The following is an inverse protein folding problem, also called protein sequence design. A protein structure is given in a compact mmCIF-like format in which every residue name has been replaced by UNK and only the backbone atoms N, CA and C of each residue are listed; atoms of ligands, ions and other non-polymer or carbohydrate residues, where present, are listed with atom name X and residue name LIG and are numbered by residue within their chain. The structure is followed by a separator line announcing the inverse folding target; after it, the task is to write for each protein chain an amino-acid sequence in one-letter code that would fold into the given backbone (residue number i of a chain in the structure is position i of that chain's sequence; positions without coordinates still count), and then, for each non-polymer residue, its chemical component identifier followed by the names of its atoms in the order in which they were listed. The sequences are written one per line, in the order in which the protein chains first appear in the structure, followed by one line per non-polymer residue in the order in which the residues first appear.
data_IF_878918177488
#
_entry.id   IF_878918177488
#
_cell.length_a   1.000
_cell.length_b   1.000
_cell.length_c   1.000
_cell.angle_alpha   90.00
_cell.angle_beta   90.00
_cell.angle_gamma   90.00
#
_symmetry.space_group_name_H-M   'P 1'
#
loop_
_entity.id
_entity.type
_entity.pdbx_description
1 polymer ?
#
# COMPACT_ATOMS: atom_id res chain seq x y z
N UNK A 1 -27.47 -5.93 -15.47
CA UNK A 1 -26.52 -7.14 -15.54
C UNK A 1 -25.65 -6.81 -16.14
N UNK A 2 -24.80 -6.43 -15.04
CA UNK A 2 -22.82 -6.05 -15.61
C UNK A 2 -22.86 -7.79 -15.80
N UNK A 3 -21.63 -7.40 -16.63
CA UNK A 3 -20.37 -8.45 -17.11
C UNK A 3 -20.04 -8.94 -16.44
N UNK A 4 -19.95 -10.57 -15.90
CA UNK A 4 -19.09 -10.70 -14.29
C UNK A 4 -17.88 -10.49 -14.67
N UNK A 5 -17.19 -9.62 -13.44
CA UNK A 5 -15.92 -9.42 -14.45
C UNK A 5 -15.20 -10.80 -15.02
N UNK A 6 -14.08 -10.32 -15.36
CA UNK A 6 -13.07 -11.56 -15.71
C UNK A 6 -11.58 -11.34 -15.10
N UNK A 7 -11.33 -12.05 -14.00
CA UNK A 7 -9.96 -11.65 -13.64
C UNK A 7 -9.07 -13.38 -14.46
N UNK A 8 -8.13 -12.50 -14.53
CA UNK A 8 -7.30 -13.95 -15.78
C UNK A 8 -6.23 -14.04 -15.22
N UNK A 9 -5.72 -15.13 -14.77
CA UNK A 9 -4.49 -15.96 -14.19
C UNK A 9 -3.08 -15.56 -15.41
N UNK A 10 -2.38 -14.75 -15.29
CA UNK A 10 -0.75 -14.42 -16.24
C UNK A 10 0.54 -14.90 -15.09
N UNK A 11 0.56 -16.22 -15.51
CA UNK A 11 1.37 -16.91 -15.29
C UNK A 11 1.75 -17.05 -13.45
N UNK A 12 1.54 -16.60 -12.36
CA UNK A 12 1.14 -17.11 -11.12
C UNK A 12 0.68 -15.53 -10.43
N UNK A 13 0.47 -15.14 -11.55
CA UNK A 13 -0.24 -13.47 -11.06
C UNK A 13 -1.90 -13.93 -11.19
N UNK A 14 -3.04 -13.40 -10.58
CA UNK A 14 -4.39 -13.00 -10.83
C UNK A 14 -4.97 -11.65 -11.08
N UNK A 15 -5.44 -11.69 -11.70
CA UNK A 15 -5.25 -9.99 -12.00
C UNK A 15 -6.57 -9.51 -12.42
N UNK A 16 -7.27 -8.60 -12.67
CA UNK A 16 -8.38 -8.06 -13.41
C UNK A 16 -8.04 -8.22 -14.91
N UNK A 17 -9.11 -8.68 -15.90
CA UNK A 17 -8.37 -8.61 -16.97
C UNK A 17 -8.68 -7.43 -17.76
N UNK A 18 -7.59 -6.79 -18.24
CA UNK A 18 -6.74 -5.20 -19.03
C UNK A 18 -7.80 -5.17 -20.20
N UNK A 19 -8.54 -4.20 -20.30
CA UNK A 19 -8.85 -3.82 -22.04
C UNK A 19 -7.59 -3.29 -22.88
N UNK A 20 -7.14 -3.32 -22.66
CA UNK A 20 -5.36 -2.92 -23.51
C UNK A 20 -3.88 -3.90 -23.24
N UNK A 21 -3.90 -4.92 -23.92
CA UNK A 21 -3.00 -6.28 -23.85
C UNK A 21 -1.64 -5.50 -23.49
N UNK A 22 -1.26 -4.26 -24.04
CA UNK A 22 0.02 -3.61 -23.34
C UNK A 22 -0.38 -3.18 -22.14
N UNK A 23 -1.51 -3.09 -20.87
CA UNK A 23 -1.65 -3.18 -20.03
C UNK A 23 -0.92 -3.94 -19.15
N UNK A 24 -1.60 -5.22 -19.56
CA UNK A 24 -1.44 -6.32 -19.15
C UNK A 24 -0.04 -7.02 -19.05
N UNK A 25 0.73 -6.57 -20.27
CA UNK A 25 2.35 -6.94 -20.09
C UNK A 25 3.17 -5.64 -18.95
N UNK A 26 2.54 -4.47 -18.81
CA UNK A 26 3.85 -3.38 -18.73
C UNK A 26 3.29 -3.83 -16.79
N UNK A 27 2.25 -4.63 -16.26
CA UNK A 27 2.05 -4.58 -15.14
C UNK A 27 2.45 -5.92 -14.81
N UNK A 28 2.39 -6.84 -15.79
CA UNK A 28 3.19 -8.29 -15.11
C UNK A 28 4.77 -7.93 -14.91
N UNK A 29 5.46 -7.30 -15.78
CA UNK A 29 6.45 -6.98 -15.61
C UNK A 29 7.05 -6.49 -14.80
N UNK A 30 6.25 -5.50 -14.00
CA UNK A 30 6.59 -4.69 -13.02
C UNK A 30 6.61 -5.64 -11.93
N UNK A 31 5.14 -6.25 -11.84
CA UNK A 31 5.34 -7.22 -11.00
C UNK A 31 6.41 -8.49 -10.52
N UNK A 32 7.12 -8.99 -11.95
CA UNK A 32 8.40 -9.83 -11.97
C UNK A 32 9.43 -9.14 -11.70
N UNK A 33 10.05 -7.84 -11.71
CA UNK A 33 10.64 -7.04 -11.40
C UNK A 33 10.43 -6.65 -9.63
N UNK A 34 9.24 -6.47 -8.95
CA UNK A 34 9.10 -6.30 -7.67
C UNK A 34 9.78 -7.67 -7.32
N UNK A 35 8.94 -9.03 -7.36
CA UNK A 35 9.22 -10.25 -7.02
C UNK A 35 10.64 -10.61 -6.66
N UNK A 36 11.35 -9.65 -7.87
CA UNK A 36 12.91 -10.26 -7.88
C UNK A 36 13.44 -9.33 -7.13
N UNK A 37 13.18 -7.65 -7.07
CA UNK A 37 14.02 -6.64 -6.82
C UNK A 37 13.70 -6.81 -4.71
N UNK A 38 12.20 -7.26 -4.37
CA UNK A 38 12.03 -6.98 -3.07
C UNK A 38 11.86 -7.99 -2.35
N UNK A 39 12.09 -9.11 -2.52
CA UNK A 39 12.74 -10.44 -2.31
C UNK A 39 12.83 -10.52 -0.35
N UNK A 40 13.47 -9.61 -0.11
CA UNK A 40 14.06 -9.70 1.01
C UNK A 40 13.62 -8.26 2.38
N UNK A 41 12.57 -7.79 1.51
CA UNK A 41 11.45 -6.64 2.02
C UNK A 41 10.71 -7.27 2.86
N UNK A 42 10.02 -6.89 4.02
CA UNK A 42 8.67 -7.63 5.08
C UNK A 42 8.01 -7.37 4.27
N UNK A 43 7.60 -5.52 4.11
CA UNK A 43 6.80 -4.62 3.88
C UNK A 43 6.50 -4.70 2.11
N UNK A 44 7.55 -4.03 1.91
CA UNK A 44 7.12 -3.08 0.89
C UNK A 44 7.51 -4.37 -0.49
N UNK A 45 6.41 -5.41 -0.89
CA UNK A 45 6.93 -6.92 -0.94
C UNK A 45 5.86 -6.91 -2.54
N UNK A 46 6.19 -7.85 -3.06
CA UNK A 46 5.36 -7.90 -4.23
C UNK A 46 3.85 -8.49 -3.58
N UNK A 47 3.75 -9.13 -2.29
CA UNK A 47 1.84 -8.69 -2.12
C UNK A 47 1.55 -7.53 -1.49
N UNK A 48 2.47 -6.70 -0.97
CA UNK A 48 1.78 -5.40 -0.98
C UNK A 48 1.49 -4.87 -1.88
N UNK A 49 2.28 -4.98 -2.88
CA UNK A 49 1.87 -4.42 -4.75
C UNK A 49 0.79 -4.98 -4.84
N UNK A 50 0.57 -6.23 -4.72
CA UNK A 50 -0.50 -6.85 -5.19
C UNK A 50 -2.01 -6.38 -4.49
N UNK A 51 -1.88 -6.40 -3.15
CA UNK A 51 -2.94 -5.86 -1.96
C UNK A 51 -3.61 -4.24 -2.69
N UNK A 52 -2.29 -3.52 -2.34
CA UNK A 52 -2.65 -2.20 -3.04
C UNK A 52 -3.24 -2.02 -4.46
N UNK A 53 -2.90 -2.77 -5.96
CA UNK A 53 -3.64 -3.01 -6.62
C UNK A 53 -5.59 -3.57 -6.51
N UNK A 54 -5.09 -4.47 -5.81
CA UNK A 54 -6.44 -4.78 -5.65
C UNK A 54 -7.58 -4.18 -4.62
N UNK A 55 -7.15 -3.23 -4.04
CA UNK A 55 -7.94 -2.53 -2.86
C UNK A 55 -8.38 -1.27 -4.21
N UNK A 56 -7.18 -0.40 -4.72
CA UNK A 56 -7.47 0.71 -5.69
C UNK A 56 -8.38 -0.14 -6.59
N UNK A 57 -8.78 -0.99 -7.77
CA UNK A 57 -9.60 -1.25 -8.26
C UNK A 57 -11.04 -1.60 -7.50
N UNK A 58 -11.08 -2.06 -6.28
CA UNK A 58 -12.32 -2.08 -5.36
C UNK A 58 -12.84 -0.70 -4.88
N UNK A 59 -12.00 0.19 -4.75
CA UNK A 59 -12.33 1.76 -4.80
C UNK A 59 -13.24 1.87 -5.75
N UNK A 60 -12.32 2.12 -7.18
CA UNK A 60 -13.06 2.25 -8.24
C UNK A 60 -14.29 1.53 -8.68
N UNK A 61 -14.60 0.06 -8.52
CA UNK A 61 -15.24 -0.31 -8.47
C UNK A 61 -16.63 -0.39 -7.24
N UNK A 62 -16.37 0.48 -6.54
CA UNK A 62 -17.45 1.03 -5.32
C UNK A 62 -18.12 2.30 -6.01
N UNK A 63 -16.75 3.54 -6.33
CA UNK A 63 -17.58 4.93 -7.18
C UNK A 63 -18.57 4.37 -8.20
N UNK A 64 -17.64 3.29 -9.31
CA UNK A 64 -19.08 3.16 -10.33
C UNK A 64 -19.87 2.66 -10.23
N UNK A 65 -20.05 1.74 -9.31
CA UNK A 65 -21.38 1.10 -8.67
C UNK A 65 -22.51 2.46 -8.23
N UNK A 66 -22.25 3.56 -7.73
CA UNK A 66 -22.84 4.62 -7.14
C UNK A 66 -23.04 5.72 -8.38
N UNK A 67 -22.02 6.08 -8.70
CA UNK A 67 -21.80 7.09 -10.15
C UNK A 67 -20.96 6.24 -11.44
N UNK A 68 -21.91 5.17 -12.31
CA UNK A 68 -21.47 4.93 -13.45
C UNK A 68 -20.48 5.32 -14.52
N UNK A 69 -20.80 6.96 -15.12
CA UNK A 69 -19.82 7.88 -15.52
C UNK A 69 -18.68 8.18 -14.93
N UNK A 70 -18.64 8.19 -13.33
CA UNK A 70 -17.17 8.41 -12.84
C UNK A 70 -16.63 8.00 -13.51
N UNK A 71 -15.98 6.63 -13.80
CA UNK A 71 -15.35 5.76 -14.21
C UNK A 71 -15.31 4.72 -15.26
N UNK A 72 -14.54 5.42 -16.06
CA UNK A 72 -14.14 4.64 -17.52
C UNK A 72 -13.53 3.16 -17.25
N UNK A 73 -13.45 2.43 -18.07
CA UNK A 73 -12.72 1.02 -18.31
C UNK A 73 -11.01 0.99 -17.86
N UNK A 74 -10.81 2.32 -19.18
CA UNK A 74 -9.51 3.11 -18.58
C UNK A 74 -9.17 3.25 -17.26
N UNK A 75 -9.84 3.87 -16.59
CA UNK A 75 -9.03 4.54 -15.04
C UNK A 75 -8.42 2.74 -14.43
N UNK A 76 -9.66 1.78 -14.86
CA UNK A 76 -8.81 0.27 -14.38
C UNK A 76 -7.60 0.47 -15.13
N UNK A 77 -7.79 0.20 -16.46
CA UNK A 77 -5.92 0.00 -16.74
C UNK A 77 -4.96 0.91 -15.85
N UNK A 78 -5.32 2.24 -16.20
CA UNK A 78 -4.39 3.47 -15.33
C UNK A 78 -3.98 3.15 -13.64
N UNK A 79 -4.99 2.29 -13.13
CA UNK A 79 -5.04 2.53 -11.84
C UNK A 79 -4.07 1.09 -11.89
N UNK A 80 -4.36 -0.08 -12.34
CA UNK A 80 -3.37 -1.17 -12.61
C UNK A 80 -2.22 -0.88 -12.48
N UNK A 81 -1.53 0.17 -13.89
CA UNK A 81 -0.80 0.74 -13.85
C UNK A 81 0.30 1.40 -12.22
N UNK A 82 -0.52 2.16 -12.16
CA UNK A 82 0.38 3.03 -10.84
C UNK A 82 0.81 1.97 -9.84
N UNK A 83 -0.26 1.19 -9.29
CA UNK A 83 -0.65 -0.06 -8.29
C UNK A 83 0.87 -1.05 -9.01
N UNK A 84 1.00 -1.39 -9.58
CA UNK A 84 2.20 -1.95 -10.11
C UNK A 84 3.57 -1.13 -10.20
N UNK A 85 3.34 0.05 -10.08
CA UNK A 85 4.79 0.73 -10.57
C UNK A 85 5.02 1.91 -8.83
N UNK A 86 3.73 1.90 -7.86
CA UNK A 86 4.38 2.62 -6.94
C UNK A 86 5.20 2.49 -6.22
N UNK A 87 5.65 1.46 -5.97
CA UNK A 87 6.59 0.66 -5.04
C UNK A 87 7.68 0.65 -6.00
N UNK A 88 7.67 0.55 -7.36
CA UNK A 88 8.41 -0.98 -7.97
C UNK A 88 10.09 -0.17 -7.83
N UNK A 89 10.52 1.07 -7.12
CA UNK A 89 11.58 1.53 -6.90
C UNK A 89 11.65 1.31 -5.33
N UNK A 90 12.49 0.87 -3.90
CA UNK A 90 11.73 1.33 -2.55
C UNK A 90 14.04 0.93 -1.88
N UNK A 91 14.59 2.15 -2.42
CA UNK A 91 15.52 1.89 -2.00
C UNK A 91 15.94 2.48 -0.39
N UNK A 92 17.22 1.87 0.09
CA UNK A 92 17.59 2.58 1.42
C UNK A 92 18.64 2.69 2.18
N UNK A 93 19.01 3.39 3.03
CA UNK A 93 20.09 3.68 3.24
C UNK A 93 19.94 3.02 4.35
N UNK A 94 21.26 2.11 5.67
CA UNK A 94 21.73 2.05 7.04
C UNK A 94 22.45 2.66 7.60
N UNK A 95 20.93 3.56 8.81
CA UNK A 95 21.95 4.27 9.55
C UNK A 95 21.68 3.96 10.89
N UNK A 96 22.66 3.89 11.82
CA UNK A 96 22.58 3.15 12.90
C UNK A 96 21.86 1.80 13.24
N UNK A 97 22.49 1.04 12.46
CA UNK A 97 21.05 -0.27 11.72
C UNK A 97 19.89 0.02 11.15
N UNK A 98 19.41 1.04 11.35
CA UNK A 98 17.89 1.14 11.31
C UNK A 98 18.21 1.84 9.34
N UNK A 99 17.01 1.04 8.86
CA UNK A 99 16.44 1.59 7.52
C UNK A 99 16.25 3.11 7.53
N UNK A 100 17.07 3.99 6.52
CA UNK A 100 16.02 5.07 6.28
C UNK A 100 16.06 5.28 5.08
N UNK A 101 14.56 5.81 5.03
CA UNK A 101 13.86 5.52 3.35
C UNK A 101 14.20 6.49 2.47
N UNK A 102 14.61 6.36 1.62
CA UNK A 102 14.51 7.86 0.96
C UNK A 102 13.50 8.25 -0.07
N UNK A 103 12.13 8.54 0.90
CA UNK A 103 11.21 9.27 0.48
C UNK A 103 11.53 11.21 0.51
N UNK A 104 11.32 11.58 -0.78
CA UNK A 104 10.16 11.25 -1.98
C UNK A 104 10.85 10.70 -3.11
N UNK A 105 12.20 10.62 -3.14
CA UNK A 105 12.95 9.88 -3.99
C UNK A 105 12.31 8.67 -4.84
N UNK A 106 12.03 7.75 -3.56
CA UNK A 106 11.40 6.16 -4.27
C UNK A 106 10.23 6.39 -4.94
N UNK A 107 9.43 7.32 -4.81
CA UNK A 107 8.18 7.70 -5.59
C UNK A 107 8.22 8.14 -6.48
N UNK A 108 9.03 9.25 -6.93
CA UNK A 108 9.81 10.13 -8.02
C UNK A 108 10.42 8.68 -9.09
N UNK A 109 11.16 8.42 -8.40
CA UNK A 109 11.87 7.13 -9.40
C UNK A 109 10.99 5.75 -10.44
N UNK A 110 10.12 5.53 -9.08
CA UNK A 110 9.05 5.14 -9.27
C UNK A 110 7.87 5.36 -10.67
N UNK A 111 7.46 6.40 -10.22
CA UNK A 111 6.69 7.48 -11.50
C UNK A 111 7.55 7.53 -12.78
N UNK A 112 8.39 7.61 -12.66
CA UNK A 112 9.78 7.80 -13.87
C UNK A 112 9.37 6.74 -14.60
N UNK A 113 9.66 5.29 -13.85
CA UNK A 113 10.16 4.17 -13.70
C UNK A 113 8.60 3.67 -15.19
N UNK A 114 7.60 4.33 -14.26
CA UNK A 114 5.91 3.89 -15.24
C UNK A 114 5.81 4.59 -16.23
N UNK A 115 6.53 5.94 -16.42
CA UNK A 115 6.25 6.91 -17.73
C UNK A 115 7.02 6.42 -18.70
N UNK A 116 8.21 5.61 -18.42
CA UNK A 116 9.31 5.34 -19.61
C UNK A 116 8.55 4.14 -19.89
N UNK A 117 7.99 3.31 -19.37
CA UNK A 117 7.24 1.92 -19.71
C UNK A 117 5.92 2.51 -20.46
N UNK A 118 5.39 3.26 -19.74
CA UNK A 118 3.80 3.67 -20.68
C UNK A 118 4.14 4.40 -22.17
N UNK A 119 5.50 5.39 -22.29
CA UNK A 119 5.79 5.86 -23.37
C UNK A 119 6.72 4.77 -24.07
N UNK A 120 7.10 3.79 -24.36
CA UNK A 120 7.30 3.05 -24.86
C UNK A 120 6.57 1.58 -25.03
N UNK A 121 5.34 1.28 -24.57
CA UNK A 121 4.45 0.44 -24.83
C UNK A 121 3.34 1.28 -26.34
N UNK A 122 3.55 -0.26 -26.87
CA UNK A 122 2.66 0.17 -28.37
C UNK A 122 1.49 -0.96 -28.69
N UNK A 123 -0.13 -0.19 -29.30
CA UNK A 123 -0.39 -1.15 -29.50
C UNK A 123 -0.12 -2.00 -30.37
N UNK A 124 -0.89 -3.32 -30.98
CA UNK A 124 -0.65 -4.00 -31.86
C UNK A 124 -0.31 -3.37 -33.63
N UNK A 125 -0.93 -2.02 -33.11
CA UNK A 125 -0.59 -1.28 -34.58
C UNK A 125 0.79 -1.00 -34.79
N UNK A 126 1.42 -0.70 -33.61
CA UNK A 126 2.78 -0.40 -33.25
C UNK A 126 2.41 1.30 -33.11
N UNK A 127 0.94 2.03 -32.76
CA UNK A 127 1.24 3.11 -32.44
C UNK A 127 1.38 3.27 -30.94
N UNK A 128 1.58 4.29 -30.17
CA UNK A 128 1.40 4.65 -28.90
C UNK A 128 0.40 4.01 -28.22
N UNK A 129 0.62 3.06 -26.55
CA UNK A 129 -0.66 2.62 -26.18
C UNK A 129 -1.38 3.84 -25.13
N UNK A 130 -0.83 4.59 -24.87
CA UNK A 130 -1.31 5.51 -23.84
C UNK A 130 -0.54 7.35 -24.63
N UNK A 131 -1.66 8.08 -24.46
CA UNK A 131 -1.49 9.87 -24.52
C UNK A 131 -0.53 10.16 -23.38
N UNK A 132 -0.05 11.59 -23.91
CA UNK A 132 0.56 11.87 -22.97
C UNK A 132 -0.10 12.23 -21.50
N UNK A 133 -1.80 12.82 -21.23
CA UNK A 133 -2.50 12.84 -20.77
C UNK A 133 -2.40 11.41 -19.54
N UNK A 134 -2.63 10.19 -19.83
CA UNK A 134 -2.77 9.44 -19.01
C UNK A 134 -1.21 8.99 -18.38
N UNK A 135 -0.13 8.82 -19.02
CA UNK A 135 0.89 9.16 -18.44
C UNK A 135 0.95 10.21 -17.60
N UNK A 136 0.83 11.17 -17.56
CA UNK A 136 0.65 12.15 -16.45
C UNK A 136 0.00 11.82 -14.90
N UNK A 137 -1.25 11.00 -15.68
CA UNK A 137 -2.13 10.63 -14.75
C UNK A 137 -1.87 9.62 -13.58
N UNK A 138 -0.47 8.85 -14.27
CA UNK A 138 -0.30 7.66 -13.73
C UNK A 138 0.89 8.19 -12.73
N UNK A 139 1.74 8.87 -13.53
CA UNK A 139 2.94 9.78 -12.61
C UNK A 139 1.92 10.61 -10.92
N UNK A 140 1.44 11.23 -11.74
CA UNK A 140 0.54 12.34 -10.50
C UNK A 140 0.03 11.10 -9.53
N UNK A 141 -0.66 10.06 -9.86
CA UNK A 141 -1.21 9.08 -9.28
C UNK A 141 0.13 8.34 -8.24
N UNK A 142 1.16 8.12 -8.52
CA UNK A 142 2.43 7.36 -7.87
C UNK A 142 2.98 8.59 -6.85
N UNK A 143 3.05 9.91 -6.99
CA UNK A 143 3.37 10.93 -6.52
C UNK A 143 2.61 11.55 -5.41
N UNK A 144 1.03 11.39 -5.34
CA UNK A 144 0.53 11.29 -4.46
C UNK A 144 0.71 9.92 -3.34
N UNK A 145 1.40 8.90 -3.65
CA UNK A 145 1.62 7.83 -2.56
C UNK A 145 2.93 8.75 -1.96
N UNK A 146 3.34 9.99 -1.87
CA UNK A 146 4.77 10.13 -1.15
C UNK A 146 4.13 10.82 0.23
N UNK A 147 4.55 9.73 1.39
CA UNK A 147 4.36 10.12 2.67
C UNK A 147 4.68 11.42 3.66
N UNK A 148 3.59 12.03 4.79
CA UNK A 148 4.46 12.65 5.56
C UNK A 148 3.54 12.38 6.94
N UNK A 149 4.72 12.69 7.77
CA UNK A 149 3.94 12.58 9.49
C UNK A 149 2.56 13.62 9.32
N UNK A 150 1.63 13.56 10.33
CA UNK A 150 0.69 13.98 10.76
C UNK A 150 0.96 14.17 12.70
N UNK A 151 1.52 15.09 13.30
CA UNK A 151 2.20 14.93 14.57
C UNK A 151 0.78 15.19 15.27
N UNK A 152 -0.52 15.62 14.65
CA UNK A 152 -1.86 15.87 15.78
C UNK A 152 -2.25 15.43 15.86
N UNK A 153 -2.38 14.36 14.20
CA UNK A 153 -3.21 12.99 14.42
C UNK A 153 -2.54 11.50 14.73
N UNK A 154 -0.83 11.75 15.18
CA UNK A 154 -0.07 10.38 15.19
C UNK A 154 0.23 9.53 14.15
N UNK A 155 -0.37 10.26 13.04
CA UNK A 155 -0.40 9.05 11.89
C UNK A 155 0.35 9.42 10.52
N UNK A 156 0.40 8.63 9.50
CA UNK A 156 0.85 8.94 7.78
C UNK A 156 -0.48 9.40 7.40
N UNK A 157 0.07 10.62 6.39
CA UNK A 157 -0.98 11.12 5.09
C UNK A 157 -0.13 11.08 3.86
N UNK A 158 -1.16 11.58 3.23
CA UNK A 158 -0.17 11.81 1.69
C UNK A 158 -0.84 13.40 1.32
N UNK A 159 0.22 14.40 1.40
CA UNK A 159 -0.35 15.56 1.77
C UNK A 159 -0.54 16.10 0.06
N UNK A 160 0.03 15.66 -1.09
CA UNK A 160 -0.40 15.57 -2.34
C UNK A 160 -2.16 15.17 -2.57
N UNK A 161 -2.73 14.49 -2.10
CA UNK A 161 -3.79 14.15 -2.14
C UNK A 161 -4.57 14.65 -1.64
N UNK A 162 -5.61 15.78 -2.60
CA UNK A 162 -6.59 16.68 -2.32
C UNK A 162 -7.91 16.97 -2.45
N UNK A 163 -8.66 17.90 -2.70
CA UNK A 163 -9.84 18.22 -3.25
C UNK A 163 -9.91 17.69 -4.65
N UNK A 164 -9.16 18.63 -5.49
CA UNK A 164 -8.85 18.46 -7.07
C UNK A 164 -7.94 17.09 -7.59
N UNK A 165 -7.82 16.48 -6.63
CA UNK A 165 -7.46 15.04 -7.22
C UNK A 165 -8.52 14.20 -7.88
N UNK A 166 -8.07 13.46 -8.43
CA UNK A 166 -8.13 12.53 -9.78
C UNK A 166 -8.77 11.03 -8.88
N UNK A 167 -9.82 10.21 -9.21
CA UNK A 167 -9.90 9.06 -8.69
C UNK A 167 -9.27 8.32 -8.88
N UNK A 168 -8.24 7.90 -10.00
CA UNK A 168 -6.58 7.14 -10.06
C UNK A 168 -6.12 7.45 -8.92
N UNK A 169 -6.07 9.14 -8.70
CA UNK A 169 -5.01 9.20 -7.42
C UNK A 169 -5.43 8.78 -6.34
N UNK A 170 -6.44 8.84 -5.88
CA UNK A 170 -7.21 8.27 -4.58
C UNK A 170 -7.43 7.55 -4.41
N UNK A 171 -7.51 6.56 -5.54
CA UNK A 171 -8.00 5.23 -5.59
C UNK A 171 -6.25 4.38 -4.76
N UNK A 172 -5.40 5.29 -5.61
CA UNK A 172 -3.81 4.60 -5.34
C UNK A 172 -3.38 5.17 -4.02
N UNK A 173 -3.46 6.54 -3.90
CA UNK A 173 -3.36 6.98 -2.19
C UNK A 173 -3.70 6.23 -1.15
N UNK A 174 -5.39 5.69 -0.71
CA UNK A 174 -5.78 5.10 -0.15
C UNK A 174 -5.69 3.98 -0.14
N UNK A 175 -5.34 2.81 -1.40
CA UNK A 175 -5.42 1.32 -0.98
C UNK A 175 -3.52 1.42 -0.39
N UNK A 176 -2.62 2.53 -0.80
CA UNK A 176 -1.64 2.27 -0.29
C UNK A 176 -1.34 2.05 1.30
N UNK A 177 -2.23 3.16 1.98
CA UNK A 177 -2.29 3.30 3.64
C UNK A 177 -3.54 2.40 4.17
N UNK A 178 -4.35 1.90 3.38
CA UNK A 178 -5.15 1.31 3.79
C UNK A 178 -5.84 0.11 4.68
N UNK A 179 -4.55 -0.64 4.82
CA UNK A 179 -4.60 -1.80 5.52
C UNK A 179 -5.68 -1.74 6.54
N UNK A 180 -5.99 -1.13 7.47
CA UNK A 180 -6.35 -1.24 8.92
C UNK A 180 -8.03 -0.76 8.36
N UNK A 181 -8.16 0.26 7.67
CA UNK A 181 -9.60 -0.24 7.23
C UNK A 181 -10.35 -1.05 6.52
N UNK A 182 -9.36 -1.58 5.43
CA UNK A 182 -10.15 -2.30 4.45
C UNK A 182 -9.92 -3.98 4.69
N UNK A 183 -8.18 -4.49 5.08
CA UNK A 183 -8.68 -5.85 5.34
C UNK A 183 -8.88 -6.20 6.93
N UNK A 184 -9.05 -4.64 8.28
CA UNK A 184 -9.31 -4.90 9.33
C UNK A 184 -7.95 -6.00 10.36
N UNK A 185 -8.45 -6.67 11.29
CA UNK A 185 -7.38 -6.62 12.77
C UNK A 185 -6.21 -7.27 12.27
N UNK A 186 -6.26 -8.70 11.31
CA UNK A 186 -5.27 -9.53 10.86
C UNK A 186 -4.27 -8.76 9.70
N UNK A 187 -4.72 -8.01 8.91
CA UNK A 187 -4.01 -7.07 7.92
C UNK A 187 -3.56 -6.76 8.31
N UNK A 188 -3.99 -5.47 9.63
CA UNK A 188 -2.87 -4.27 10.48
C UNK A 188 -1.96 -5.04 11.10
N UNK A 189 -2.26 -6.06 11.92
CA UNK A 189 -1.33 -7.37 12.57
C UNK A 189 -0.12 -7.14 11.81
N UNK A 190 -0.47 -8.18 10.63
CA UNK A 190 0.81 -8.17 9.96
C UNK A 190 1.51 -7.00 9.25
N UNK A 191 0.95 -6.11 8.45
CA UNK A 191 1.55 -5.06 8.29
C UNK A 191 2.48 -3.92 9.01
N UNK A 192 1.82 -4.01 10.18
CA UNK A 192 2.72 -3.83 11.67
C UNK A 192 3.85 -4.52 11.59
N UNK A 193 3.96 -5.64 11.74
CA UNK A 193 5.27 -6.64 12.47
C UNK A 193 5.87 -6.82 11.30
N UNK A 194 5.35 -6.37 9.87
CA UNK A 194 6.60 -6.46 8.49
C UNK A 194 7.27 -4.80 8.34
N UNK A 195 6.76 -3.90 8.63
CA UNK A 195 7.12 -2.67 8.68
C UNK A 195 8.08 -2.70 9.96
N UNK A 196 7.71 -2.78 10.76
CA UNK A 196 8.47 -3.24 12.15
C UNK A 196 10.18 -3.92 11.97
N UNK A 197 9.82 -5.20 11.09
CA UNK A 197 11.23 -5.74 10.87
C UNK A 197 11.97 -5.22 9.20
N UNK A 198 11.20 -4.36 8.62
CA UNK A 198 11.60 -4.07 7.63
C UNK A 198 12.73 -2.65 7.71
N UNK A 199 12.17 -1.88 9.02
CA UNK A 199 12.35 -0.20 9.52
C UNK A 199 13.89 -1.06 10.15
N UNK A 200 14.05 -2.18 11.01
CA UNK A 200 14.59 -2.35 11.52
C UNK A 200 15.58 -3.90 11.32
N UNK A 201 15.63 -4.06 9.92
CA UNK A 201 16.69 -5.13 9.11
C UNK A 201 17.90 -5.87 10.06
N UNK A 202 18.76 -5.26 10.70
CA UNK A 202 19.92 -5.85 11.06
C UNK A 202 19.27 -6.41 12.07
N UNK A 203 18.07 -6.20 12.64
CA UNK A 203 17.70 -7.11 13.83
C UNK A 203 17.30 -8.42 13.40
N UNK A 204 16.65 -8.21 12.43
CA UNK A 204 16.25 -9.54 11.36
C UNK A 204 17.40 -10.44 11.65
N UNK A 205 18.52 -10.12 10.90
CA UNK A 205 19.79 -10.73 11.18
C UNK A 205 20.08 -11.30 12.09
N UNK A 206 20.03 -10.58 13.01
CA UNK A 206 21.04 -10.93 14.32
C UNK A 206 19.91 -11.93 14.95
N UNK A 207 18.66 -11.69 14.60
CA UNK A 207 17.34 -13.08 15.31
C UNK A 207 18.05 -14.05 14.38
N UNK A 208 17.70 -14.49 13.24
CA UNK A 208 18.43 -15.40 11.87
C UNK A 208 19.44 -16.22 12.77
N UNK A 209 20.53 -15.42 13.26
CA UNK A 209 21.17 -15.83 13.35
C UNK A 209 22.13 -16.44 15.29
N UNK A 210 20.90 -16.39 15.73
CA UNK A 210 20.67 -16.37 17.41
C UNK A 210 21.79 -15.85 18.16
N UNK A 211 21.90 -14.53 17.35
CA UNK A 211 23.25 -13.38 17.87
C UNK A 211 22.72 -12.56 18.82
N UNK A 212 21.63 -12.11 19.80
CA UNK A 212 21.18 -11.89 20.94
C UNK A 212 21.50 -11.28 22.12
N UNK A 213 21.88 -10.89 22.76
CA UNK A 213 21.86 -11.34 24.04
C UNK A 213 20.91 -10.58 25.03
N UNK A 214 20.74 -11.08 26.65
CA UNK A 214 19.85 -11.17 26.96
C UNK A 214 19.34 -9.81 27.36
N UNK A 215 20.53 -8.97 27.61
CA UNK A 215 20.30 -7.74 28.12
C UNK A 215 19.90 -6.79 26.34
N UNK A 216 20.30 -7.13 25.20
CA UNK A 216 19.26 -6.76 24.07
C UNK A 216 18.26 -6.87 23.86
N UNK A 217 17.85 -8.59 23.77
CA UNK A 217 16.93 -8.85 24.03
C UNK A 217 15.59 -7.75 25.22
N UNK A 218 15.69 -7.45 25.95
CA UNK A 218 14.54 -6.47 26.89
C UNK A 218 14.67 -5.42 26.21
N UNK A 219 15.54 -4.79 25.32
CA UNK A 219 15.80 -3.62 24.68
C UNK A 219 14.77 -3.70 23.59
N UNK A 220 15.02 -5.04 22.75
CA UNK A 220 14.11 -5.10 21.51
C UNK A 220 12.93 -5.36 21.77
N UNK A 221 12.10 -6.38 23.53
CA UNK A 221 11.29 -6.68 24.13
C UNK A 221 10.50 -4.93 23.34
N UNK A 222 11.25 -3.89 24.59
CA UNK A 222 10.68 -2.97 24.79
C UNK A 222 10.09 -2.03 23.49
N UNK A 223 11.04 -2.18 22.10
CA UNK A 223 10.88 -1.46 21.33
C UNK A 223 9.78 -1.97 20.70
N UNK A 224 9.56 -3.19 20.40
CA UNK A 224 8.29 -3.94 19.63
C UNK A 224 7.04 -3.58 20.59
N UNK A 225 6.94 -3.38 21.85
CA UNK A 225 5.65 -3.48 22.33
C UNK A 225 5.75 -1.64 22.65
N UNK A 226 6.79 -0.76 22.35
CA UNK A 226 6.16 0.69 21.76
C UNK A 226 5.67 0.59 20.75
N UNK A 227 6.28 0.00 19.57
CA UNK A 227 5.64 0.11 18.69
C UNK A 227 4.29 -0.10 17.87
N UNK A 228 4.13 -1.64 18.89
CA UNK A 228 2.53 -2.13 18.60
C UNK A 228 1.68 -0.99 19.15
N UNK A 229 2.09 -0.51 20.64
CA UNK A 229 1.08 0.36 20.96
C UNK A 229 0.76 1.28 20.14
N UNK A 230 1.76 1.80 20.11
CA UNK A 230 1.54 3.22 18.71
C UNK A 230 0.95 3.08 17.02
N UNK A 231 0.39 1.82 17.41
CA UNK A 231 -0.13 1.41 16.11
C UNK A 231 -1.48 1.77 16.45
N UNK A 232 -1.97 1.65 17.26
CA UNK A 232 -3.49 2.01 17.71
C UNK A 232 -4.00 3.55 17.92
N UNK A 233 -3.22 4.37 18.05
CA UNK A 233 -3.21 5.84 17.61
C UNK A 233 -2.93 5.99 16.38
N UNK A 234 -2.15 5.19 15.55
CA UNK A 234 -1.71 5.62 14.12
C UNK A 234 -3.17 5.19 13.51
N UNK A 235 -3.45 4.28 13.54
CA UNK A 235 -4.95 3.66 13.12
C UNK A 235 -6.39 4.76 13.61
N UNK A 236 -6.12 4.81 14.45
CA UNK A 236 -6.91 6.07 15.52
C UNK A 236 -7.53 7.32 14.16
N UNK A 237 -5.92 7.87 13.73
CA UNK A 237 -5.42 9.29 13.45
C UNK A 237 -5.44 8.92 11.82
N UNK A 238 -5.88 8.00 10.88
CA UNK A 238 -6.14 7.03 9.96
C UNK A 238 -7.51 7.41 9.62
N UNK A 239 -8.07 7.01 11.22
CA UNK A 239 -9.91 7.36 10.71
C UNK A 239 -10.40 8.88 11.14
N UNK A 240 -9.76 9.31 11.93
CA UNK A 240 -9.91 11.07 11.96
C UNK A 240 -9.98 11.59 10.80
N UNK A 241 -8.73 11.12 10.42
CA UNK A 241 -8.63 12.28 8.39
C UNK A 241 -9.49 11.52 7.61
N UNK A 242 -9.77 10.30 7.26
CA UNK A 242 -10.86 9.83 6.39
C UNK A 242 -11.93 10.78 5.63
N UNK A 243 -12.45 11.64 6.61
CA UNK A 243 -13.37 12.57 6.06
C UNK A 243 -12.61 13.73 5.60
N UNK A 244 -11.66 14.28 5.91
CA UNK A 244 -10.43 15.56 5.14
C UNK A 244 -10.55 14.97 3.78
N UNK A 245 -9.72 13.87 3.67
CA UNK A 245 -9.34 12.54 2.26
C UNK A 245 -10.21 13.07 1.64
N UNK A 246 -11.63 12.03 2.00
CA UNK A 246 -12.74 11.89 1.10
C UNK A 246 -13.41 12.95 0.03
N UNK A 247 -12.57 14.53 1.27
CA UNK A 247 -13.48 15.72 0.61
C UNK A 247 -12.94 15.86 -1.06
N UNK A 248 -13.93 16.47 -1.67
CA UNK A 248 -14.30 16.46 -3.14
C UNK A 248 -14.70 15.49 -3.84
N UNK A 249 -14.77 14.45 -3.37
CA UNK A 249 -15.63 13.65 -4.30
C UNK A 249 -17.54 13.44 -4.00
N UNK A 250 -18.08 13.43 -5.14
CA UNK A 250 -19.67 13.40 -4.58
C UNK A 250 -20.23 12.59 -3.07
N UNK A 251 -21.13 13.44 -2.56
CA UNK A 251 -21.66 13.25 -1.01
C UNK A 251 -21.80 11.07 -1.03
N UNK A 252 -23.13 10.56 -1.87
CA UNK A 252 -23.23 9.78 -2.33
C UNK A 252 -22.38 8.41 -2.14
N UNK A 253 -21.20 8.89 -3.03
CA UNK A 253 -19.90 8.22 -3.27
C UNK A 253 -18.88 7.79 -2.00
N UNK A 254 -19.12 9.47 -1.12
CA UNK A 254 -18.28 9.24 -0.15
C UNK A 254 -19.18 8.53 1.46
N UNK A 255 -20.08 8.49 1.36
CA UNK A 255 -21.07 7.87 2.22
C UNK A 255 -21.00 6.17 1.63
N UNK A 256 -21.04 5.92 0.74
CA UNK A 256 -21.15 4.11 0.14
C UNK A 256 -19.65 4.05 0.58
N UNK A 257 -18.40 5.06 0.23
CA UNK A 257 -17.22 4.16 0.32
C UNK A 257 -17.24 4.57 2.30
N UNK A 258 -17.75 4.97 3.08
CA UNK A 258 -17.26 4.88 4.55
C UNK A 258 -18.17 3.45 4.60
N UNK A 259 -19.29 2.98 4.49
CA UNK A 259 -20.11 1.93 4.93
C UNK A 259 -19.86 0.63 4.11
N UNK A 260 -18.96 0.35 3.16
CA UNK A 260 -18.84 -0.56 2.61
C UNK A 260 -17.07 -0.75 2.13
N UNK A 261 -16.43 0.09 2.03
CA UNK A 261 -15.11 0.63 1.83
C UNK A 261 -13.92 0.36 2.78
N UNK A 262 -14.29 1.80 3.95
CA UNK A 262 -13.71 1.81 5.44
C UNK A 262 -14.45 1.23 6.33
N UNK A 263 -14.33 -0.22 6.59
CA UNK A 263 -15.33 -0.57 7.63
C UNK A 263 -14.96 -0.64 8.60
N UNK A 264 -13.22 -1.40 8.68
CA UNK A 264 -12.82 -2.19 9.93
C UNK A 264 -11.61 -1.33 10.86
N UNK A 265 -11.92 -0.22 10.90
CA UNK A 265 -11.04 0.90 11.66
C UNK A 265 -11.55 0.73 13.07
N UNK A 266 -12.46 0.31 13.69
CA UNK A 266 -12.72 0.50 15.06
C UNK A 266 -12.32 -0.72 15.82
N UNK A 267 -12.19 -2.12 14.87
CA UNK A 267 -12.27 -3.57 14.79
C UNK A 267 -10.58 -3.86 15.00
N UNK A 268 -9.52 -2.74 14.09
CA UNK A 268 -8.15 -3.12 14.22
C UNK A 268 -7.88 -2.27 15.23
N UNK A 269 -8.29 -1.06 15.42
CA UNK A 269 -8.33 -0.21 16.91
C UNK A 269 -7.94 -0.99 17.92
N UNK A 270 -9.44 -1.96 18.50
CA UNK A 270 -9.39 -2.51 19.26
C UNK A 270 -8.66 -4.02 19.20
N UNK A 271 -8.45 -4.92 17.99
CA UNK A 271 -7.11 -5.70 18.09
C UNK A 271 -5.58 -5.24 18.49
N UNK A 272 -5.22 -4.13 17.80
CA UNK A 272 -3.93 -3.33 18.71
C UNK A 272 -3.83 -3.40 20.10
N UNK A 273 -4.96 -2.57 20.56
CA UNK A 273 -4.92 -3.04 21.82
C UNK A 273 -4.57 -4.21 22.46
N UNK A 274 -5.77 -5.43 22.24
CA UNK A 274 -5.20 -6.54 22.49
C UNK A 274 -3.83 -6.90 22.20
N UNK A 275 -4.22 -6.78 21.07
CA UNK A 275 -2.20 -7.42 20.98
C UNK A 275 -0.97 -6.56 21.77
N UNK A 276 -1.34 -5.55 21.90
CA UNK A 276 -0.26 -5.20 22.62
C UNK A 276 -0.38 -5.83 24.22
N UNK A 277 -1.24 -5.86 25.11
CA UNK A 277 -1.81 -6.93 26.10
C UNK A 277 -1.25 -8.13 26.14
N UNK A 278 -1.38 -9.01 25.17
CA UNK A 278 -0.91 -10.18 24.91
C UNK A 278 0.62 -10.17 24.92
N UNK A 279 1.27 -9.33 23.75
CA UNK A 279 2.45 -9.34 23.71
C UNK A 279 3.43 -8.69 25.00
N UNK A 280 2.75 -7.83 26.22
CA UNK A 280 3.14 -7.34 27.43
C UNK A 280 3.76 -8.90 28.02
N UNK A 281 2.79 -9.63 28.13
CA UNK A 281 3.14 -10.84 28.73
C UNK A 281 3.74 -12.54 28.09
N UNK A 282 4.62 -11.99 27.04
CA UNK A 282 5.01 -13.13 26.37
C UNK A 282 6.61 -12.93 26.80
N UNK A 283 7.22 -14.16 26.58
CA UNK A 283 8.69 -14.01 26.99
C UNK A 283 9.29 -13.73 24.73
N UNK A 284 10.91 -13.42 25.08
CA UNK A 284 10.98 -12.64 24.13
C UNK A 284 11.31 -13.69 23.11
N UNK A 285 11.54 -14.82 23.03
CA UNK A 285 11.21 -16.14 22.05
C UNK A 285 9.94 -16.26 21.47
N UNK A 286 8.82 -16.15 22.53
CA UNK A 286 7.57 -16.02 22.45
C UNK A 286 7.22 -15.13 21.38
N UNK A 287 7.24 -13.77 21.66
CA UNK A 287 7.37 -12.79 21.39
C UNK A 287 7.77 -12.54 19.84
N UNK A 288 9.15 -12.98 19.02
CA UNK A 288 9.40 -12.73 18.37
C UNK A 288 9.08 -14.11 17.38
N UNK A 289 8.33 -15.26 18.13
CA UNK A 289 7.59 -16.22 17.34
C UNK A 289 6.53 -15.55 16.37
N UNK A 290 5.95 -15.02 17.10
CA UNK A 290 4.34 -14.23 17.51
C UNK A 290 4.55 -13.60 15.98
N UNK A 291 5.65 -13.04 15.98
CA UNK A 291 5.49 -11.87 15.00
C UNK A 291 5.83 -12.25 13.80
N UNK A 292 6.71 -13.62 13.36
CA UNK A 292 7.33 -13.93 11.96
C UNK A 292 6.43 -15.41 11.79
N UNK A 293 5.39 -15.51 12.49
CA UNK A 293 4.46 -16.67 12.06
C UNK A 293 3.21 -16.12 11.28
#
# INVERSE_FOLDING_TARGET
MGNPEVYVTSGEFFLRETKILATHDLVVNALKEIQVQHKDKPYHSLDHTILVMNRAVAFLDIVRSVQPDLVSDRDYDLVLIAGAFHDIIQDYDVVDGKRVRKAPHNEYVSAQRAAEAMRSAKTLDGLPAYSKGEIRLVVASIHDTVPAWDVENTTVYQPSLNSGSTLISRAIAYADIGTAALEGPEGIIRDADNLFFEDNIMLVEQIAKGNISDTEKLTVKGQILGWTYLQQDFIAGRKQRLNYELFGLPDDVQSVLREQYFIHFDESITAMEMLFEERSMMEFEELIGSMMG
#
